data_IF_905785131492
#
_entry.id   IF_905785131492
#
_cell.length_a   1.000
_cell.length_b   1.000
_cell.length_c   1.000
_cell.angle_alpha   90.00
_cell.angle_beta   90.00
_cell.angle_gamma   90.00
#
_symmetry.space_group_name_H-M   'P 1'
#
loop_
_entity.id
_entity.type
_entity.pdbx_description
1 polymer ?
#
# COMPACT_ATOMS: atom_id res chain seq x y z
N UNK A 1 15.15 1.51 9.80
CA UNK A 1 13.86 1.81 9.36
C UNK A 1 14.11 1.95 7.57
N UNK A 2 13.97 1.16 6.84
CA UNK A 2 14.25 1.37 5.54
C UNK A 2 13.11 2.45 4.90
N UNK A 3 12.61 3.28 4.66
CA UNK A 3 11.43 4.15 3.70
C UNK A 3 11.35 4.30 2.44
N UNK A 4 10.25 3.43 1.60
CA UNK A 4 10.23 3.10 0.19
C UNK A 4 9.57 4.23 -0.07
N UNK A 5 8.62 5.06 -0.04
CA UNK A 5 8.02 6.15 0.17
C UNK A 5 7.20 6.90 1.25
N UNK A 6 7.20 7.82 0.91
CA UNK A 6 6.64 9.04 2.10
C UNK A 6 6.02 10.06 1.43
N UNK A 7 4.76 10.38 1.81
CA UNK A 7 3.80 12.04 1.14
C UNK A 7 3.21 11.84 2.33
N UNK A 8 2.11 13.09 2.63
CA UNK A 8 1.46 13.84 3.16
C UNK A 8 0.33 12.47 3.71
N UNK A 9 0.00 11.85 2.86
CA UNK A 9 -1.06 10.74 3.29
C UNK A 9 -0.41 9.46 3.25
N UNK A 10 0.43 8.78 2.92
CA UNK A 10 0.82 7.38 2.88
C UNK A 10 2.41 7.63 3.43
N UNK A 11 2.39 6.53 4.53
CA UNK A 11 4.13 6.09 4.58
C UNK A 11 4.40 5.01 4.66
N UNK A 12 5.28 4.41 3.27
CA UNK A 12 5.69 2.83 3.06
C UNK A 12 6.84 2.92 3.92
N UNK A 13 7.21 1.68 4.56
CA UNK A 13 8.29 0.99 5.24
C UNK A 13 8.78 -0.42 4.80
N UNK A 14 9.62 -0.68 5.35
CA UNK A 14 10.21 -2.30 4.87
C UNK A 14 9.31 -3.24 6.00
N UNK A 15 8.43 -2.73 6.90
CA UNK A 15 7.54 -2.96 7.90
C UNK A 15 6.47 -2.77 7.99
N UNK A 16 5.64 -1.60 7.62
CA UNK A 16 4.30 -1.13 7.53
C UNK A 16 4.16 -0.29 6.83
N UNK A 17 2.58 0.01 6.61
CA UNK A 17 1.69 1.09 5.87
C UNK A 17 1.41 2.07 6.71
N UNK A 18 1.40 3.16 6.98
CA UNK A 18 0.86 4.27 7.50
C UNK A 18 -0.16 4.82 6.75
N UNK A 19 -1.06 4.63 6.71
CA UNK A 19 -2.40 5.66 5.66
C UNK A 19 -2.70 7.27 6.77
N UNK A 20 -3.45 7.82 5.44
CA UNK A 20 -3.88 9.35 6.11
C UNK A 20 -4.77 9.46 7.46
N UNK A 21 -5.86 8.11 7.62
CA UNK A 21 -6.90 7.67 8.00
C UNK A 21 -6.12 7.29 9.64
N UNK A 22 -4.75 7.33 9.79
CA UNK A 22 -4.17 7.28 11.01
C UNK A 22 -3.92 5.55 10.99
N UNK A 23 -4.41 4.97 10.25
CA UNK A 23 -4.13 3.53 10.14
C UNK A 23 -2.67 2.94 10.10
N UNK A 24 -2.28 2.04 10.87
CA UNK A 24 -0.94 1.23 10.73
C UNK A 24 -1.17 0.10 10.39
N UNK A 25 -0.81 -0.58 9.24
CA UNK A 25 -0.93 -1.96 9.14
C UNK A 25 0.71 -2.66 8.56
N UNK A 26 1.08 -3.46 9.31
CA UNK A 26 2.19 -4.25 9.09
C UNK A 26 2.04 -5.00 7.78
N UNK A 27 2.95 -4.96 7.51
CA UNK A 27 2.72 -5.21 5.59
C UNK A 27 3.20 -7.04 6.01
N UNK A 28 3.46 -7.90 6.75
CA UNK A 28 3.19 -8.85 7.35
C UNK A 28 1.74 -9.25 7.49
N UNK A 29 1.16 -8.63 7.71
CA UNK A 29 -0.84 -9.03 8.11
C UNK A 29 -1.53 -8.53 7.00
N UNK A 30 -0.71 -8.24 5.48
CA UNK A 30 -1.52 -8.04 4.20
C UNK A 30 -1.46 -9.00 3.22
N UNK A 31 -2.73 -9.11 2.95
CA UNK A 31 -3.03 -10.22 2.06
C UNK A 31 -3.42 -9.83 0.83
N UNK A 32 -3.64 -10.55 -0.29
CA UNK A 32 -4.77 -10.32 -1.47
C UNK A 32 -4.61 -8.77 -1.99
N UNK A 33 -2.99 -7.68 -2.13
CA UNK A 33 -3.32 -7.09 -2.70
C UNK A 33 -3.40 -6.87 -4.16
N UNK A 34 -4.52 -6.01 -4.06
CA UNK A 34 -5.59 -5.50 -5.39
C UNK A 34 -5.36 -4.14 -5.85
N UNK A 35 -5.54 -4.06 -7.11
CA UNK A 35 -5.72 -2.73 -7.85
C UNK A 35 -6.66 -2.66 -8.56
N UNK A 36 -7.36 -1.95 -7.73
CA UNK A 36 -8.83 -1.22 -8.67
C UNK A 36 -8.88 0.45 -9.32
N UNK A 37 -9.00 0.56 -10.28
CA UNK A 37 -9.90 1.45 -10.70
C UNK A 37 -11.62 1.78 -11.08
N UNK A 38 -11.69 2.51 -10.16
CA UNK A 38 -13.34 3.54 -10.39
C UNK A 38 -13.54 4.18 -11.22
N UNK A 39 -14.18 4.90 -11.64
CA UNK A 39 -14.92 6.35 -11.91
C UNK A 39 -15.93 6.78 -11.52
N UNK A 40 -15.64 7.98 -10.80
CA UNK A 40 -16.39 8.99 -9.84
C UNK A 40 -16.78 9.91 -9.65
N UNK A 41 -17.62 10.57 -8.99
CA UNK A 41 -18.56 11.63 -9.19
C UNK A 41 -19.32 12.08 -10.75
N UNK A 42 -19.93 13.75 -10.85
CA UNK A 42 -20.53 13.84 -11.77
C UNK A 42 -19.70 14.03 -12.74
N UNK A 43 -18.21 14.31 -13.35
CA UNK A 43 -17.41 14.29 -14.13
C UNK A 43 -16.62 12.85 -14.04
N UNK A 44 -17.14 11.75 -13.81
CA UNK A 44 -16.37 10.62 -14.13
C UNK A 44 -14.68 10.47 -13.80
N UNK A 45 -14.54 11.13 -13.02
CA UNK A 45 -12.78 11.08 -12.48
C UNK A 45 -12.54 9.74 -12.44
N UNK A 46 -11.21 9.28 -12.90
CA UNK A 46 -10.53 8.32 -12.25
C UNK A 46 -10.14 7.78 -11.24
N UNK A 47 -10.63 6.72 -10.09
CA UNK A 47 -9.82 7.10 -9.03
C UNK A 47 -9.22 5.52 -8.89
N UNK A 48 -8.56 5.42 -8.31
CA UNK A 48 -7.28 4.77 -8.29
C UNK A 48 -7.35 4.15 -6.87
N UNK A 49 -7.48 2.80 -6.45
CA UNK A 49 -6.87 2.16 -5.34
C UNK A 49 -6.00 1.07 -4.89
N UNK A 50 -5.41 1.36 -4.22
CA UNK A 50 -5.02 0.03 -3.59
C UNK A 50 -5.66 -0.51 -2.39
N UNK A 51 -5.65 -1.69 -2.37
CA UNK A 51 -6.71 -2.29 -1.83
C UNK A 51 -5.87 -3.69 -1.20
N UNK A 52 -6.25 -3.94 0.38
CA UNK A 52 -5.61 -5.52 0.75
C UNK A 52 -6.47 -6.29 1.73
N UNK A 53 -6.21 -7.42 2.01
CA UNK A 53 -7.03 -8.14 3.03
C UNK A 53 -6.06 -8.22 4.64
N UNK A 54 -6.94 -6.99 5.15
CA UNK A 54 -5.98 -7.19 6.58
C UNK A 54 -6.83 -7.68 8.02
N UNK A 55 -6.25 -8.78 8.69
CA UNK A 55 -6.56 -9.68 9.37
C UNK A 55 -8.91 -9.93 9.00
N UNK A 56 -8.27 -10.59 7.78
CA UNK A 56 -10.25 -11.27 7.11
C UNK A 56 -11.26 -9.88 6.76
N UNK A 57 -10.44 -8.41 6.42
CA UNK A 57 -11.38 -7.59 6.24
C UNK A 57 -10.62 -7.21 4.59
N UNK A 58 -11.35 -6.52 3.81
CA UNK A 58 -10.85 -5.78 2.40
C UNK A 58 -11.03 -4.25 3.10
N UNK A 59 -9.63 -3.57 3.02
CA UNK A 59 -9.50 -2.15 3.19
C UNK A 59 -8.60 -2.02 2.26
N UNK A 60 -8.79 -0.17 2.11
CA UNK A 60 -8.33 0.93 1.34
C UNK A 60 -6.40 0.98 2.02
N UNK A 61 -5.38 0.67 1.09
CA UNK A 61 -4.40 0.80 1.74
C UNK A 61 -4.20 2.48 1.27
N UNK A 62 -5.02 2.68 0.08
CA UNK A 62 -4.37 4.08 -0.61
C UNK A 62 -5.39 4.71 -1.23
N UNK A 63 -5.49 5.78 -1.61
CA UNK A 63 -7.10 6.11 -2.91
C UNK A 63 -6.24 7.53 -3.34
N UNK A 64 -6.39 7.38 -4.20
CA UNK A 64 -5.64 8.93 -5.56
C UNK A 64 -6.60 9.00 -6.40
N UNK A 65 -6.64 10.22 -7.18
CA UNK A 65 -7.28 10.44 -8.74
C UNK A 65 -5.80 10.57 -9.53
N UNK A 66 -4.19 11.12 -8.68
CA UNK A 66 -3.28 10.82 -9.89
C UNK A 66 -2.55 9.99 -10.28
N UNK A 67 -2.47 9.10 -11.31
CA UNK A 67 -1.92 7.99 -12.30
C UNK A 67 -0.60 7.81 -11.75
N UNK A 68 0.24 9.31 -11.32
CA UNK A 68 1.35 9.22 -11.39
C UNK A 68 1.92 8.40 -9.99
N UNK A 69 1.54 9.44 -8.97
CA UNK A 69 1.57 9.25 -7.66
C UNK A 69 0.87 7.74 -7.33
N UNK A 70 -0.25 7.14 -8.10
CA UNK A 70 -1.00 6.08 -7.53
C UNK A 70 0.95 4.93 -7.97
N UNK A 71 1.25 4.93 -8.83
CA UNK A 71 2.08 4.21 -9.74
C UNK A 71 3.47 4.04 -9.12
N UNK A 72 4.02 5.27 -8.42
CA UNK A 72 4.97 5.47 -7.29
C UNK A 72 4.77 4.54 -5.75
N UNK A 73 3.50 4.81 -5.71
CA UNK A 73 2.72 3.70 -3.94
C UNK A 73 2.66 2.66 -4.22
N UNK A 74 2.35 2.26 -5.82
CA UNK A 74 2.38 0.95 -5.87
C UNK A 74 3.59 0.25 -6.02
N UNK A 75 4.66 0.79 -6.65
CA UNK A 75 6.21 0.32 -6.93
C UNK A 75 6.85 -0.01 -5.23
N UNK A 76 6.53 0.92 -4.77
CA UNK A 76 7.06 1.37 -3.14
C UNK A 76 6.72 0.13 -2.63
N UNK A 77 5.47 -0.02 -2.56
CA UNK A 77 4.73 -1.27 -1.72
C UNK A 77 5.13 -2.81 -2.34
N UNK A 78 5.33 -2.47 -3.73
CA UNK A 78 6.24 -4.07 -4.22
C UNK A 78 7.43 -4.41 -3.37
N UNK A 79 8.03 -3.28 -3.67
CA UNK A 79 9.77 -3.25 -3.10
C UNK A 79 9.86 -3.45 -1.91
N UNK A 80 8.54 -2.99 -0.58
CA UNK A 80 8.93 -3.41 1.00
C UNK A 80 8.56 -4.41 0.93
N UNK A 81 7.29 -5.18 -0.14
CA UNK A 81 7.18 -6.91 0.37
C UNK A 81 8.05 -7.36 0.07
N UNK A 82 8.76 -7.24 -0.91
CA UNK A 82 9.73 -8.26 -1.34
C UNK A 82 11.28 -8.05 -0.13
N UNK A 83 11.72 -6.63 0.35
CA UNK A 83 12.53 -6.87 1.36
C UNK A 83 12.08 -7.28 2.86
N UNK A 84 10.63 -7.26 2.93
CA UNK A 84 10.24 -8.18 4.10
C UNK A 84 10.31 -9.58 3.97
N UNK A 85 9.66 -9.94 2.44
CA UNK A 85 9.88 -11.48 2.01
C UNK A 85 11.49 -12.11 2.48
N UNK A 86 12.37 -11.29 2.29
CA UNK A 86 13.97 -11.31 1.89
C UNK A 86 14.34 -11.31 3.77
N UNK A 87 13.67 -10.39 4.56
CA UNK A 87 13.50 -10.13 5.90
C UNK A 87 13.61 -11.76 6.40
N UNK A 88 12.47 -12.23 6.27
CA UNK A 88 11.86 -13.54 6.92
C UNK A 88 12.94 -14.92 6.53
N UNK A 89 13.28 -14.75 4.86
CA UNK A 89 13.94 -15.86 4.38
C UNK A 89 15.57 -16.17 4.92
N UNK A 90 16.02 -14.84 5.60
CA UNK A 90 17.39 -14.50 5.90
C UNK A 90 17.57 -14.84 7.96
N UNK A 91 16.08 -15.13 8.31
CA UNK A 91 15.81 -15.28 9.35
C UNK A 91 16.18 -16.60 9.82
N UNK A 92 16.27 -17.79 8.88
CA UNK A 92 16.00 -19.01 8.86
C UNK A 92 17.22 -19.79 9.20
N UNK A 93 18.30 -19.07 9.67
CA UNK A 93 20.07 -19.66 9.82
C UNK A 93 20.47 -19.73 11.19
#
# INVERSE_FOLDING_TARGET
MITFYRARDIVITAEAIESFDGSTCRLSELHDIGRLITREGWRRRRIYELRAVHRGREIVLYRTADRIVYGQVTRALVRALEEEQRGITGKTR
#
